data_IF_788958022201
#
_entry.id   IF_788958022201
#
_cell.length_a   1.000
_cell.length_b   1.000
_cell.length_c   1.000
_cell.angle_alpha   90.00
_cell.angle_beta   90.00
_cell.angle_gamma   90.00
#
_symmetry.space_group_name_H-M   'P 1'
#
loop_
_entity.id
_entity.type
_entity.pdbx_description
1 polymer ?
#
# COMPACT_ATOMS: atom_id res chain seq x y z
N UNK A 1 38.36 26.54 15.81
CA UNK A 1 38.29 27.71 15.85
C UNK A 1 37.71 28.51 14.58
N UNK A 2 36.72 29.17 15.18
CA UNK A 2 36.38 30.36 14.24
C UNK A 2 35.73 29.88 12.73
N UNK A 3 34.65 30.03 12.69
CA UNK A 3 33.87 30.63 11.60
C UNK A 3 32.38 30.01 11.90
N UNK A 4 31.29 30.37 12.33
CA UNK A 4 30.28 31.07 13.11
C UNK A 4 29.70 32.05 12.33
N UNK A 5 28.85 32.16 12.02
CA UNK A 5 27.41 33.58 12.04
C UNK A 5 27.64 33.98 10.69
N UNK A 6 26.70 33.66 10.73
CA UNK A 6 25.51 34.96 9.93
C UNK A 6 25.12 34.84 8.17
N UNK A 7 23.61 34.50 8.54
CA UNK A 7 23.18 35.10 7.99
C UNK A 7 22.14 34.82 8.36
N UNK A 8 20.76 35.70 9.23
CA UNK A 8 19.27 35.90 9.27
C UNK A 8 19.48 36.93 8.96
N UNK A 9 18.77 37.02 8.06
CA UNK A 9 17.87 38.63 7.45
C UNK A 9 16.58 38.58 6.54
N UNK A 10 15.86 37.98 7.09
CA UNK A 10 14.36 39.05 7.22
C UNK A 10 14.88 39.77 5.97
N UNK A 11 12.91 39.33 4.83
CA UNK A 11 12.59 40.34 4.40
C UNK A 11 10.78 40.04 4.66
N UNK A 12 11.09 41.20 5.68
CA UNK A 12 9.54 41.54 6.21
C UNK A 12 8.87 41.95 5.09
N UNK A 13 7.96 41.90 4.01
CA UNK A 13 7.51 43.37 3.58
C UNK A 13 5.99 42.88 3.68
N UNK A 14 5.50 44.65 4.12
CA UNK A 14 4.15 44.20 4.13
C UNK A 14 3.50 45.01 2.84
N UNK A 15 2.35 44.85 2.59
CA UNK A 15 1.53 45.78 1.90
C UNK A 15 -0.10 45.76 2.67
N UNK A 16 0.23 46.97 3.33
CA UNK A 16 -0.84 47.50 3.73
C UNK A 16 -1.74 48.68 2.31
N UNK A 17 -3.06 48.69 2.39
CA UNK A 17 -3.68 49.34 2.14
C UNK A 17 -4.26 49.85 0.80
N UNK A 18 -5.58 50.09 0.56
CA UNK A 18 -6.27 50.97 0.89
C UNK A 18 -8.03 50.64 0.28
N UNK A 19 -8.53 51.22 1.26
CA UNK A 19 -9.82 51.57 1.89
C UNK A 19 -10.24 52.63 0.68
N UNK A 20 -11.79 52.35 -0.01
CA UNK A 20 -12.75 53.31 -0.53
C UNK A 20 -14.02 53.17 0.03
N UNK A 21 -14.99 53.82 0.61
CA UNK A 21 -16.15 53.79 0.64
C UNK A 21 -17.18 54.23 -0.20
N UNK A 22 -18.00 53.79 -0.87
CA UNK A 22 -19.52 54.52 -1.74
C UNK A 22 -20.45 53.74 -1.71
N UNK A 23 -21.16 54.66 -1.29
CA UNK A 23 -22.88 54.56 -0.58
C UNK A 23 -24.06 54.24 -1.61
N UNK A 24 -24.81 53.62 -1.56
CA UNK A 24 -26.24 53.96 -1.88
C UNK A 24 -26.87 54.36 -3.46
N UNK A 25 -27.63 53.11 -3.51
CA UNK A 25 -29.13 53.61 -3.71
C UNK A 25 -29.99 52.55 -4.57
N UNK A 26 -30.87 52.14 -3.81
CA UNK A 26 -32.50 51.56 -4.12
C UNK A 26 -32.66 51.89 -5.76
N UNK A 27 -33.41 50.34 -6.24
CA UNK A 27 -35.01 50.46 -6.45
C UNK A 27 -35.22 49.24 -7.19
N UNK A 28 -35.59 48.73 -6.80
CA UNK A 28 -36.80 47.62 -7.66
C UNK A 28 -38.12 48.17 -8.40
N UNK A 29 -38.35 47.71 -9.67
CA UNK A 29 -39.45 46.59 -9.37
C UNK A 29 -39.67 45.50 -10.36
N UNK A 30 -40.23 44.56 -10.24
CA UNK A 30 -41.27 43.59 -10.69
C UNK A 30 -40.96 43.19 -12.40
N UNK A 31 -41.55 41.27 -12.34
CA UNK A 31 -42.52 40.92 -13.46
C UNK A 31 -40.91 40.05 -14.31
N UNK A 32 -41.44 38.84 -14.17
CA UNK A 32 -42.42 38.00 -14.76
C UNK A 32 -41.89 37.23 -15.58
N UNK A 33 -42.37 35.91 -15.22
CA UNK A 33 -41.79 34.75 -15.45
C UNK A 33 -41.38 34.09 -16.89
N UNK A 34 -40.22 33.79 -17.12
CA UNK A 34 -40.05 32.85 -18.55
C UNK A 34 -39.85 31.57 -18.41
N UNK A 35 -40.55 30.62 -18.34
CA UNK A 35 -40.64 29.14 -19.02
C UNK A 35 -39.24 28.67 -19.52
N UNK A 36 -38.37 28.10 -18.55
CA UNK A 36 -37.43 27.32 -19.43
C UNK A 36 -37.56 26.01 -18.99
N UNK A 37 -37.81 25.81 -20.17
CA UNK A 37 -38.09 23.81 -20.41
C UNK A 37 -36.95 23.30 -20.32
N UNK A 38 -37.00 22.69 -18.64
CA UNK A 38 -36.07 21.86 -18.49
C UNK A 38 -35.56 20.26 -19.58
N UNK A 39 -34.61 20.91 -19.82
CA UNK A 39 -33.96 19.84 -20.70
C UNK A 39 -33.49 18.40 -19.84
N UNK A 40 -34.23 17.77 -20.09
CA UNK A 40 -33.89 16.38 -19.00
C UNK A 40 -32.27 15.97 -19.90
N UNK A 41 -31.27 16.05 -19.60
CA UNK A 41 -30.36 15.88 -19.97
C UNK A 41 -30.11 14.19 -19.71
N UNK A 42 -30.81 13.02 -20.02
CA UNK A 42 -30.36 11.74 -19.84
C UNK A 42 -28.98 11.39 -19.22
N UNK A 43 -28.71 11.48 -18.49
CA UNK A 43 -27.43 10.79 -17.55
C UNK A 43 -27.58 9.44 -18.11
N UNK A 44 -26.46 9.22 -19.32
CA UNK A 44 -26.21 7.78 -19.53
C UNK A 44 -25.26 7.27 -18.67
N UNK A 45 -25.89 6.56 -17.41
CA UNK A 45 -25.45 5.68 -16.61
C UNK A 45 -25.25 4.29 -17.14
N UNK A 46 -23.79 4.62 -17.62
CA UNK A 46 -22.74 3.42 -17.64
C UNK A 46 -22.45 2.94 -16.30
N UNK A 47 -22.71 1.41 -16.20
CA UNK A 47 -22.29 1.52 -14.32
C UNK A 47 -20.95 2.10 -14.58
N UNK A 48 -20.34 2.98 -13.15
CA UNK A 48 -18.88 3.16 -13.40
C UNK A 48 -18.09 1.69 -12.96
N UNK A 49 -17.39 1.37 -13.97
CA UNK A 49 -16.27 0.33 -13.14
C UNK A 49 -15.57 0.48 -11.71
N UNK A 50 -16.15 -0.68 -11.26
CA UNK A 50 -14.94 -0.50 -9.81
C UNK A 50 -13.97 -0.31 -9.96
N UNK A 51 -13.08 0.39 -9.55
CA UNK A 51 -11.36 0.38 -10.09
C UNK A 51 -10.95 0.33 -8.14
N UNK A 52 -10.02 -0.44 -8.23
CA UNK A 52 -8.81 -0.71 -6.82
C UNK A 52 -7.60 -0.31 -7.30
N UNK A 53 -6.90 0.14 -6.03
CA UNK A 53 -5.61 0.36 -6.48
C UNK A 53 -5.07 -0.52 -5.08
N UNK A 54 -3.96 -1.77 -5.77
CA UNK A 54 -2.93 -2.51 -4.91
C UNK A 54 -2.09 -2.51 -5.23
N UNK A 55 -1.07 -2.70 -4.18
CA UNK A 55 0.66 -2.14 -3.60
C UNK A 55 1.11 -3.63 -3.30
N UNK A 56 1.60 -4.00 -4.47
CA UNK A 56 2.88 -5.60 -3.93
C UNK A 56 4.36 -4.79 -3.51
N UNK A 57 4.20 -5.67 -2.32
CA UNK A 57 5.44 -4.61 -1.54
C UNK A 57 6.28 -6.06 -1.62
N UNK A 58 7.50 -6.32 -2.46
CA UNK A 58 8.60 -7.56 -2.35
C UNK A 58 9.86 -7.00 -1.29
N UNK A 59 10.12 -7.68 -0.63
CA UNK A 59 11.56 -7.72 0.61
C UNK A 59 12.59 -7.58 -0.45
N UNK A 60 12.52 -8.43 -1.50
CA UNK A 60 14.52 -7.84 -2.08
C UNK A 60 14.15 -8.84 -3.35
N UNK A 61 14.83 -8.99 -4.28
CA UNK A 61 15.07 -9.36 -5.54
C UNK A 61 15.67 -10.91 -5.35
N UNK A 62 14.86 -11.90 -5.55
CA UNK A 62 15.18 -13.09 -5.32
C UNK A 62 14.09 -13.86 -6.76
N UNK A 63 14.37 -15.22 -6.90
CA UNK A 63 13.52 -15.30 -7.83
C UNK A 63 12.45 -16.36 -7.89
N UNK A 64 12.39 -16.94 -6.09
CA UNK A 64 11.06 -17.55 -5.34
C UNK A 64 9.93 -16.35 -5.38
N UNK A 65 10.25 -15.17 -4.94
CA UNK A 65 10.02 -14.18 -4.62
C UNK A 65 9.17 -13.28 -5.90
N UNK A 66 10.10 -13.50 -6.90
CA UNK A 66 9.46 -12.71 -8.18
C UNK A 66 8.50 -13.61 -9.01
N UNK A 67 9.02 -15.12 -8.53
CA UNK A 67 7.73 -15.70 -9.33
C UNK A 67 6.71 -15.77 -8.26
N UNK A 68 6.73 -15.57 -7.35
CA UNK A 68 5.37 -15.07 -5.97
C UNK A 68 4.80 -13.85 -6.67
N UNK A 69 5.60 -12.93 -6.66
CA UNK A 69 5.08 -11.82 -7.15
C UNK A 69 4.34 -11.88 -8.46
N UNK A 70 4.85 -12.48 -9.77
CA UNK A 70 4.47 -12.82 -10.79
C UNK A 70 3.53 -13.72 -10.84
N UNK A 71 3.10 -14.41 -10.02
CA UNK A 71 2.18 -15.16 -10.06
C UNK A 71 0.25 -14.55 -9.27
N UNK A 72 0.38 -13.60 -8.19
CA UNK A 72 -0.28 -12.49 -7.57
C UNK A 72 -0.39 -11.59 -8.67
N UNK A 73 0.05 -10.96 -9.28
CA UNK A 73 -0.03 -10.40 -10.61
C UNK A 73 -1.12 -10.53 -11.53
N UNK A 74 -0.83 -11.89 -11.70
CA UNK A 74 -1.59 -12.58 -12.73
C UNK A 74 -2.92 -12.90 -12.58
N UNK A 75 -3.05 -13.51 -11.20
CA UNK A 75 -4.20 -14.03 -10.67
C UNK A 75 -5.23 -12.59 -10.61
N UNK A 76 -4.74 -11.34 -10.01
CA UNK A 76 -5.26 -10.65 -9.83
C UNK A 76 -5.98 -9.75 -10.81
N UNK A 77 -5.16 -9.75 -11.88
CA UNK A 77 -5.56 -9.63 -13.37
C UNK A 77 -6.74 -10.49 -13.99
N UNK A 78 -6.79 -11.52 -13.77
CA UNK A 78 -7.58 -12.75 -14.46
C UNK A 78 -8.76 -12.44 -13.54
N UNK A 79 -8.85 -12.66 -12.19
CA UNK A 79 -9.99 -11.84 -11.47
C UNK A 79 -10.64 -10.50 -11.80
N UNK A 80 -9.95 -9.63 -11.72
CA UNK A 80 -10.52 -8.12 -12.44
C UNK A 80 -11.13 -8.50 -13.63
N UNK A 81 -10.78 -9.44 -14.72
CA UNK A 81 -11.55 -9.26 -16.11
C UNK A 81 -12.70 -10.33 -15.38
N UNK A 82 -12.66 -11.57 -14.59
CA UNK A 82 -13.82 -11.91 -14.46
C UNK A 82 -15.09 -10.97 -13.87
N UNK A 83 -14.51 -10.20 -13.14
CA UNK A 83 -15.31 -10.08 -12.52
C UNK A 83 -16.04 -8.37 -12.63
N UNK A 84 -15.26 -7.95 -13.56
CA UNK A 84 -15.41 -6.59 -14.68
C UNK A 84 -15.19 -5.56 -13.80
N UNK A 85 -14.15 -5.64 -12.71
CA UNK A 85 -13.77 -4.38 -12.40
C UNK A 85 -12.11 -3.72 -13.06
N UNK A 86 -11.68 -2.81 -12.50
CA UNK A 86 -10.46 -2.44 -12.78
C UNK A 86 -9.68 -2.47 -11.56
N UNK A 87 -8.61 -2.98 -11.97
CA UNK A 87 -6.97 -3.21 -10.62
C UNK A 87 -6.42 -2.41 -11.17
N UNK A 88 -5.55 -1.94 -9.98
CA UNK A 88 -4.11 -0.86 -10.58
C UNK A 88 -3.22 -1.63 -9.72
N UNK A 89 -1.83 -1.94 -10.30
CA UNK A 89 -1.17 -2.56 -9.52
C UNK A 89 -0.26 -1.94 -9.37
N UNK A 90 0.70 -1.61 -8.66
CA UNK A 90 1.67 -0.73 -8.01
C UNK A 90 2.91 -1.90 -7.45
N UNK A 91 4.18 -2.07 -7.83
CA UNK A 91 4.91 -2.92 -7.61
C UNK A 91 6.01 -2.20 -6.80
N UNK A 92 6.78 -2.69 -5.59
CA UNK A 92 7.51 -1.72 -5.02
C UNK A 92 8.51 -3.25 -4.55
N UNK A 93 9.98 -2.79 -4.31
CA UNK A 93 11.16 -3.55 -3.77
C UNK A 93 11.80 -2.58 -3.48
N UNK A 94 11.61 -3.69 -1.92
CA UNK A 94 12.52 -3.05 -0.49
C UNK A 94 13.74 -3.27 -0.40
N UNK A 95 14.70 -4.09 -1.19
CA UNK A 95 15.89 -4.04 -1.17
C UNK A 95 16.72 -4.94 -0.14
N UNK A 96 15.64 -5.57 0.79
CA UNK A 96 15.98 -5.92 1.56
C UNK A 96 16.41 -5.36 2.85
N UNK A 97 16.14 -3.55 3.00
CA UNK A 97 16.23 -2.72 3.47
C UNK A 97 15.19 -1.99 4.55
N UNK A 98 15.18 -2.20 5.70
CA UNK A 98 13.80 -1.42 6.65
C UNK A 98 13.48 -0.34 6.36
N UNK A 99 14.85 0.41 6.03
CA UNK A 99 14.22 1.92 6.03
C UNK A 99 13.52 2.48 4.73
N UNK A 100 13.97 1.84 3.17
CA UNK A 100 13.50 1.14 2.66
C UNK A 100 12.08 0.80 2.53
N UNK A 101 11.62 -0.19 2.93
CA UNK A 101 10.49 -0.94 3.25
C UNK A 101 9.60 -0.13 4.05
N UNK A 102 9.92 0.79 5.08
CA UNK A 102 9.34 2.40 5.55
C UNK A 102 8.77 3.25 5.36
N UNK A 103 9.80 3.63 3.80
CA UNK A 103 9.63 4.59 2.82
C UNK A 103 8.30 4.43 2.29
N UNK A 104 8.30 3.10 1.45
CA UNK A 104 7.56 2.53 0.74
C UNK A 104 6.03 2.43 1.56
N UNK A 105 6.31 2.11 2.45
CA UNK A 105 4.91 2.02 3.75
C UNK A 105 4.26 3.34 3.68
N UNK A 106 5.16 3.98 4.05
CA UNK A 106 4.72 5.42 4.09
C UNK A 106 3.59 5.98 2.83
N UNK A 107 4.55 6.19 2.08
CA UNK A 107 3.83 6.09 0.16
C UNK A 107 2.58 5.74 0.18
N UNK A 108 2.99 4.22 0.10
CA UNK A 108 1.26 3.37 -0.08
C UNK A 108 0.34 3.79 0.75
N UNK A 109 0.19 3.88 2.18
CA UNK A 109 -0.70 4.57 3.13
C UNK A 109 -1.28 5.70 2.53
N UNK A 110 -0.20 6.74 2.16
CA UNK A 110 -0.32 8.02 2.04
C UNK A 110 -0.74 7.86 0.71
N UNK A 111 -0.63 7.12 -0.39
CA UNK A 111 -1.46 7.02 -1.72
C UNK A 111 -3.17 6.64 -1.46
N UNK A 112 -3.27 5.92 -0.27
CA UNK A 112 -4.87 5.50 0.22
C UNK A 112 -5.18 3.69 -0.96
N UNK A 113 -4.07 3.17 -0.87
CA UNK A 113 -4.19 2.35 -1.25
C UNK A 113 -5.35 1.47 -0.86
N UNK A 114 -6.02 0.18 -1.72
CA UNK A 114 -7.32 -0.23 -1.32
C UNK A 114 -6.81 -1.94 -0.87
N UNK A 115 -5.81 -1.96 -1.26
CA UNK A 115 -5.14 -3.39 -0.74
C UNK A 115 -3.25 -3.18 -0.55
N UNK A 116 -3.08 -3.93 0.80
CA UNK A 116 -1.36 -3.93 0.33
C UNK A 116 -0.64 -5.44 0.70
N UNK A 117 -0.16 -5.84 -0.29
CA UNK A 117 0.35 -7.49 -0.37
C UNK A 117 2.01 -7.26 -0.43
N UNK A 118 2.12 -7.53 0.83
CA UNK A 118 3.84 -7.75 1.40
C UNK A 118 3.97 -9.05 1.15
N UNK A 119 5.35 -9.20 0.23
CA UNK A 119 6.38 -10.56 -0.03
C UNK A 119 7.68 -10.63 1.10
N UNK A 120 6.96 -11.65 1.66
CA UNK A 120 8.05 -12.26 2.83
C UNK A 120 8.09 -11.38 4.05
N UNK A 121 8.83 -11.94 5.09
CA UNK A 121 8.53 -11.47 6.63
C UNK A 121 8.92 -9.68 6.86
N UNK A 122 9.75 -9.38 6.26
CA UNK A 122 10.51 -8.41 6.78
C UNK A 122 9.69 -7.16 6.43
N UNK A 123 8.92 -7.38 4.88
CA UNK A 123 8.09 -6.43 4.23
C UNK A 123 6.72 -6.20 4.36
N UNK A 124 6.03 -7.61 5.26
CA UNK A 124 4.93 -7.67 6.08
C UNK A 124 5.07 -7.10 7.29
N UNK A 125 6.10 -7.22 7.84
CA UNK A 125 6.51 -6.48 9.53
C UNK A 125 6.32 -4.63 9.22
N UNK A 126 6.82 -4.45 8.21
CA UNK A 126 7.29 -3.07 7.87
C UNK A 126 5.67 -2.60 7.54
N UNK A 127 4.87 -2.88 6.62
CA UNK A 127 3.74 -2.46 5.75
C UNK A 127 2.37 -2.91 7.19
N UNK A 128 2.55 -3.47 8.06
CA UNK A 128 1.77 -3.93 8.75
C UNK A 128 2.23 -2.45 9.98
N UNK A 129 2.97 -2.20 10.46
CA UNK A 129 3.50 -0.89 10.93
C UNK A 129 3.05 0.56 10.49
N UNK A 130 3.33 0.46 9.21
CA UNK A 130 2.50 1.86 8.38
C UNK A 130 1.12 1.79 8.32
N UNK A 131 0.78 0.78 8.11
CA UNK A 131 -0.61 0.95 7.94
C UNK A 131 -1.43 0.84 9.48
N UNK A 132 -0.78 0.73 10.62
CA UNK A 132 -1.29 0.83 11.49
C UNK A 132 -2.51 2.01 12.00
N UNK A 133 -3.14 1.63 12.58
CA UNK A 133 -4.70 2.87 12.79
C UNK A 133 -5.17 3.41 11.47
N UNK A 134 -5.05 2.42 10.32
CA UNK A 134 -6.06 1.94 9.21
C UNK A 134 -6.61 1.32 9.14
N UNK A 135 -7.67 1.09 7.90
CA UNK A 135 -8.39 0.12 7.79
C UNK A 135 -8.01 -0.85 6.73
N UNK A 136 -6.56 -0.35 6.27
CA UNK A 136 -5.97 -0.70 4.87
C UNK A 136 -5.99 -2.57 5.14
N UNK A 137 -6.72 -3.14 4.08
CA UNK A 137 -6.35 -4.69 4.37
C UNK A 137 -5.07 -5.22 3.86
N UNK A 138 -4.21 -6.01 4.55
CA UNK A 138 -3.20 -6.52 4.50
C UNK A 138 -2.95 -7.91 3.78
N UNK A 139 -2.71 -8.35 2.70
CA UNK A 139 -2.36 -9.97 2.50
C UNK A 139 -1.23 -10.71 2.28
N UNK A 140 -0.56 -10.76 3.06
CA UNK A 140 0.76 -11.52 3.09
C UNK A 140 1.32 -13.00 2.14
N UNK A 141 2.25 -12.97 1.55
CA UNK A 141 2.57 -13.85 1.09
C UNK A 141 4.04 -14.21 1.60
N UNK A 142 4.14 -15.41 1.47
CA UNK A 142 5.62 -16.31 1.66
C UNK A 142 6.06 -15.70 3.07
N UNK A 143 4.92 -16.08 4.20
CA UNK A 143 5.59 -15.95 5.68
C UNK A 143 5.98 -17.55 6.35
N UNK A 144 7.23 -17.28 7.05
CA UNK A 144 7.47 -19.19 7.18
C UNK A 144 6.64 -18.54 8.83
N UNK A 145 6.67 -18.00 9.12
CA UNK A 145 5.87 -17.86 10.90
C UNK A 145 5.29 -16.75 11.00
N UNK A 146 4.03 -16.28 10.67
CA UNK A 146 3.34 -15.44 11.14
C UNK A 146 2.81 -14.96 12.48
N UNK A 147 2.83 -16.07 13.56
CA UNK A 147 2.86 -15.66 14.92
C UNK A 147 4.58 -15.01 15.35
N UNK A 148 5.05 -15.85 15.03
CA UNK A 148 6.57 -14.92 15.15
C UNK A 148 6.74 -13.69 14.97
N UNK A 149 6.71 -13.29 13.24
CA UNK A 149 6.44 -11.92 13.03
C UNK A 149 5.42 -11.60 13.36
N UNK A 150 4.52 -11.25 14.63
CA UNK A 150 3.73 -10.90 14.74
C UNK A 150 2.68 -10.23 13.91
N UNK A 151 1.86 -11.34 12.59
CA UNK A 151 1.10 -10.90 12.22
C UNK A 151 -0.43 -11.30 12.24
N UNK A 152 -0.30 -11.90 13.55
CA UNK A 152 -1.63 -13.28 13.80
C UNK A 152 -2.28 -12.08 14.52
N UNK A 153 -3.55 -11.83 14.90
CA UNK A 153 -4.28 -11.31 15.69
C UNK A 153 -4.72 -10.19 15.57
N UNK A 154 -4.52 -9.68 14.49
CA UNK A 154 -4.65 -8.45 13.77
C UNK A 154 -5.93 -8.69 12.63
N UNK A 155 -6.82 -7.64 12.75
CA UNK A 155 -7.99 -7.68 12.27
C UNK A 155 -8.41 -7.24 10.91
N UNK A 156 -7.57 -6.47 10.15
CA UNK A 156 -7.19 -6.06 8.70
C UNK A 156 -6.36 -6.51 8.13
N UNK A 157 -5.43 -8.16 8.61
CA UNK A 157 -3.87 -8.74 8.21
C UNK A 157 -4.65 -10.31 8.32
N UNK A 158 -4.36 -10.76 7.22
CA UNK A 158 -4.26 -11.97 6.68
C UNK A 158 -3.11 -12.67 5.68
N UNK A 159 -3.53 -13.41 5.18
CA UNK A 159 -2.05 -13.80 3.99
C UNK A 159 -2.30 -15.68 3.99
N UNK A 160 -0.86 -16.05 3.71
CA UNK A 160 -0.46 -17.34 3.62
C UNK A 160 0.83 -17.73 4.03
N UNK A 161 1.20 -18.68 4.70
CA UNK A 161 2.13 -19.19 4.94
C UNK A 161 2.87 -20.00 4.33
N UNK A 162 4.17 -20.23 4.23
CA UNK A 162 5.07 -21.08 3.37
C UNK A 162 6.11 -21.84 4.88
N UNK A 163 5.40 -22.11 5.81
CA UNK A 163 6.00 -22.90 7.05
C UNK A 163 6.46 -24.23 6.50
N UNK A 164 7.57 -24.91 6.74
CA UNK A 164 7.99 -26.03 7.00
C UNK A 164 7.82 -26.97 7.64
N UNK A 165 7.31 -28.01 7.49
CA UNK A 165 7.09 -29.44 8.75
C UNK A 165 8.31 -29.99 9.00
N UNK A 166 9.61 -29.81 9.33
CA UNK A 166 10.54 -30.48 9.99
C UNK A 166 10.90 -31.55 10.16
N UNK A 167 9.25 -32.10 10.92
CA UNK A 167 9.20 -33.10 11.38
C UNK A 167 8.72 -34.01 10.09
N UNK A 168 8.25 -33.93 9.26
CA UNK A 168 8.09 -34.60 7.83
C UNK A 168 9.35 -34.49 7.41
N UNK A 169 10.13 -33.72 6.96
CA UNK A 169 11.32 -33.85 6.44
C UNK A 169 12.54 -34.60 7.25
N UNK A 170 12.36 -34.90 8.17
CA UNK A 170 12.96 -35.86 9.01
C UNK A 170 12.63 -36.82 8.92
N UNK A 171 11.58 -37.15 9.14
CA UNK A 171 11.32 -38.47 8.89
C UNK A 171 11.19 -39.28 7.53
N UNK A 172 11.01 -38.59 6.13
CA UNK A 172 11.43 -38.59 5.01
C UNK A 172 12.47 -38.58 4.96
N UNK A 173 13.58 -37.88 5.61
CA UNK A 173 15.12 -38.14 5.21
C UNK A 173 15.89 -39.71 5.92
N UNK A 174 14.73 -39.61 7.27
CA UNK A 174 15.13 -41.29 7.58
C UNK A 174 14.30 -42.42 7.03
N UNK A 175 12.99 -42.59 6.41
CA UNK A 175 13.17 -43.28 6.14
C UNK A 175 13.96 -43.68 4.42
N UNK A 176 13.90 -42.75 3.86
CA UNK A 176 15.50 -42.76 2.76
C UNK A 176 16.76 -43.02 3.14
N UNK A 177 17.11 -43.23 4.24
CA UNK A 177 18.07 -43.63 4.63
C UNK A 177 18.58 -43.55 6.68
N UNK A 178 17.92 -44.81 6.79
CA UNK A 178 17.45 -45.23 8.06
C UNK A 178 19.34 -45.24 9.16
N UNK A 179 19.93 -45.19 8.14
CA UNK A 179 21.40 -45.30 8.94
C UNK A 179 22.13 -43.42 9.07
N UNK A 180 21.35 -42.55 9.22
CA UNK A 180 21.76 -41.12 9.26
C UNK A 180 22.15 -41.34 10.31
N UNK A 181 23.12 -40.73 11.07
CA UNK A 181 23.78 -40.46 12.29
C UNK A 181 23.55 -38.74 13.02
N UNK A 182 23.96 -37.78 11.24
CA UNK A 182 24.44 -36.60 11.92
C UNK A 182 23.50 -36.11 10.20
N UNK A 183 23.07 -35.20 10.75
CA UNK A 183 22.49 -33.64 9.76
C UNK A 183 23.33 -32.40 10.00
N UNK A 184 23.30 -31.86 8.41
CA UNK A 184 24.03 -30.67 8.87
C UNK A 184 23.07 -29.67 8.21
N UNK A 185 23.11 -28.78 9.40
CA UNK A 185 22.40 -27.70 8.86
C UNK A 185 22.94 -26.28 8.33
N UNK A 186 22.08 -26.10 7.08
CA UNK A 186 23.17 -24.43 6.32
C UNK A 186 21.89 -23.34 6.59
N UNK A 187 22.19 -22.24 7.37
CA UNK A 187 21.57 -21.01 7.38
C UNK A 187 22.41 -19.82 7.51
N UNK A 188 21.87 -18.96 6.41
CA UNK A 188 21.97 -17.50 6.33
C UNK A 188 22.11 -16.98 7.72
N UNK A 189 22.84 -15.96 7.77
CA UNK A 189 23.23 -15.35 9.64
C UNK A 189 23.03 -13.45 8.74
N UNK A 190 21.42 -13.35 8.52
CA UNK A 190 21.44 -12.18 8.55
C UNK A 190 21.14 -10.81 9.15
#
# INVERSE_FOLDING_TARGET
VISLVLSVMMMLTMFAGCKASGTAETAAPTAAPTSSTAAETSADTTPAVQEFNVAIVQQLDHASLDEICTAIVAQLQALAQEKGIKVNIQEFNGQNDATVLNQIGAQVVGDGVDLIIPIATLAAQCMVTAADGTDIPIVYAAISDPEAAGLTGLSNVTGTSDALNTAFILDMMLTANPDIKTVGLLYSNS
#
